data_IF_316816673029
#
_entry.id   IF_316816673029
#
_cell.length_a   1.000
_cell.length_b   1.000
_cell.length_c   1.000
_cell.angle_alpha   90.00
_cell.angle_beta   90.00
_cell.angle_gamma   90.00
#
_symmetry.space_group_name_H-M   'P 1'
#
loop_
_entity.id
_entity.type
_entity.pdbx_description
1 polymer ?
#
# COMPACT_ATOMS: atom_id res chain seq x y z
N UNK A 1 -49.56 65.04 44.44
CA UNK A 1 -49.67 63.95 43.32
C UNK A 1 -49.34 64.08 41.79
N UNK A 2 -49.29 65.32 40.97
CA UNK A 2 -48.64 65.04 40.01
C UNK A 2 -46.74 65.21 39.96
N UNK A 3 -46.15 65.55 40.47
CA UNK A 3 -44.96 65.56 40.80
C UNK A 3 -44.53 64.26 40.96
N UNK A 4 -45.21 63.59 41.43
CA UNK A 4 -44.56 61.97 41.89
C UNK A 4 -44.49 61.15 40.35
N UNK A 5 -45.38 61.24 39.52
CA UNK A 5 -45.97 60.68 38.78
C UNK A 5 -44.79 61.06 37.46
N UNK A 6 -44.60 62.31 37.39
CA UNK A 6 -43.52 62.40 36.51
C UNK A 6 -42.05 61.71 36.95
N UNK A 7 -41.98 61.79 37.68
CA UNK A 7 -40.72 61.12 38.95
C UNK A 7 -40.79 59.34 38.43
N UNK A 8 -41.97 59.10 38.54
CA UNK A 8 -41.92 57.62 38.46
C UNK A 8 -41.82 57.40 36.54
N UNK A 9 -42.79 57.66 35.92
CA UNK A 9 -42.38 58.26 34.50
C UNK A 9 -40.51 58.61 33.53
N UNK A 10 -40.13 59.48 34.22
CA UNK A 10 -38.60 59.51 34.14
C UNK A 10 -37.66 58.17 34.51
N UNK A 11 -38.23 57.75 35.84
CA UNK A 11 -37.61 56.34 36.07
C UNK A 11 -37.85 55.86 35.04
N UNK A 12 -38.97 55.31 35.02
CA UNK A 12 -39.11 54.18 34.02
C UNK A 12 -38.69 54.25 32.40
N UNK A 13 -38.77 55.59 32.08
CA UNK A 13 -37.57 55.94 30.85
C UNK A 13 -36.23 55.94 31.23
N UNK A 14 -35.63 55.67 32.17
CA UNK A 14 -34.19 55.74 32.00
C UNK A 14 -33.89 54.06 32.53
N UNK A 15 -34.99 53.58 32.82
CA UNK A 15 -34.77 51.93 33.09
C UNK A 15 -35.00 50.78 32.00
N UNK A 16 -35.90 51.93 31.02
CA UNK A 16 -36.33 51.43 29.40
C UNK A 16 -35.18 51.45 28.72
N UNK A 17 -34.57 52.84 28.97
CA UNK A 17 -32.72 53.62 27.92
C UNK A 17 -32.28 52.33 28.29
N UNK A 18 -31.54 52.39 29.89
CA UNK A 18 -30.59 50.82 30.46
C UNK A 18 -30.70 49.46 29.81
N UNK A 19 -31.98 49.63 30.06
CA UNK A 19 -32.50 47.79 29.53
C UNK A 19 -32.22 47.70 28.05
N UNK A 20 -32.61 48.56 27.06
CA UNK A 20 -32.34 49.07 25.63
C UNK A 20 -30.89 48.55 25.55
N UNK A 21 -29.64 49.52 26.04
CA UNK A 21 -28.36 49.85 26.65
C UNK A 21 -28.21 48.03 26.68
N UNK A 22 -28.12 47.60 27.54
CA UNK A 22 -27.91 45.72 27.72
C UNK A 22 -28.37 45.25 26.93
N UNK A 23 -29.27 45.28 26.33
CA UNK A 23 -30.02 44.50 25.59
C UNK A 23 -29.46 44.24 24.17
N UNK A 24 -28.70 45.36 23.72
CA UNK A 24 -27.52 45.73 22.20
C UNK A 24 -26.46 44.91 22.61
N UNK A 25 -25.98 45.35 24.01
CA UNK A 25 -24.30 44.98 24.20
C UNK A 25 -24.53 43.60 24.54
N UNK A 26 -25.65 42.55 24.91
CA UNK A 26 -26.19 41.31 24.52
C UNK A 26 -25.52 40.81 23.23
N UNK A 27 -26.55 41.38 22.49
CA UNK A 27 -26.56 40.67 20.91
C UNK A 27 -25.44 41.49 20.33
N UNK A 28 -24.51 42.29 20.96
CA UNK A 28 -22.87 42.50 20.52
C UNK A 28 -22.14 41.16 20.75
N UNK A 29 -22.15 40.79 21.66
CA UNK A 29 -21.49 39.98 22.68
C UNK A 29 -21.70 38.58 22.03
N UNK A 30 -22.95 38.40 21.36
CA UNK A 30 -23.27 36.74 20.92
C UNK A 30 -23.34 36.76 19.84
N UNK A 31 -23.45 37.89 19.37
CA UNK A 31 -22.92 37.76 17.28
C UNK A 31 -21.62 37.73 17.62
N UNK A 32 -20.34 38.13 18.46
CA UNK A 32 -18.63 38.18 18.39
C UNK A 32 -18.84 36.65 18.39
N UNK A 33 -19.15 36.05 19.76
CA UNK A 33 -19.39 34.39 19.61
C UNK A 33 -20.02 33.54 18.98
N UNK A 34 -20.55 33.92 18.08
CA UNK A 34 -21.13 32.92 16.74
C UNK A 34 -20.44 33.37 16.10
N UNK A 35 -19.80 34.13 15.55
CA UNK A 35 -18.76 34.45 14.42
C UNK A 35 -17.28 33.56 14.95
N UNK A 36 -16.75 33.47 15.87
CA UNK A 36 -15.68 33.09 16.80
C UNK A 36 -15.91 31.28 16.18
N UNK A 37 -17.46 31.19 17.00
CA UNK A 37 -17.59 29.67 16.63
C UNK A 37 -17.96 29.57 14.87
N UNK A 38 -18.23 30.12 14.20
CA UNK A 38 -18.62 30.00 12.50
C UNK A 38 -16.51 30.16 12.20
N UNK A 39 -15.65 30.91 12.41
CA UNK A 39 -14.67 30.87 12.15
C UNK A 39 -14.19 29.02 12.46
N UNK A 40 -14.32 28.91 13.60
CA UNK A 40 -13.68 27.18 14.02
C UNK A 40 -14.65 26.80 13.48
N UNK A 41 -15.54 26.70 13.03
CA UNK A 41 -16.10 25.56 12.36
C UNK A 41 -15.72 25.11 10.97
N UNK A 42 -15.69 26.48 10.26
CA UNK A 42 -14.80 26.90 9.08
C UNK A 42 -13.64 26.32 8.86
N UNK A 43 -12.40 26.54 9.97
CA UNK A 43 -11.61 25.76 10.13
C UNK A 43 -11.39 24.78 10.54
N UNK A 44 -12.23 23.85 11.17
CA UNK A 44 -12.39 22.42 11.40
C UNK A 44 -12.81 21.76 9.88
N UNK A 45 -13.81 22.54 9.29
CA UNK A 45 -14.59 21.86 8.16
C UNK A 45 -13.17 21.84 6.71
N UNK A 46 -12.13 22.78 6.80
CA UNK A 46 -10.77 23.04 6.52
C UNK A 46 -9.81 21.91 6.59
N UNK A 47 -9.70 21.56 7.66
CA UNK A 47 -8.68 20.77 8.28
C UNK A 47 -9.55 19.14 7.89
N UNK A 48 -10.50 19.27 7.58
CA UNK A 48 -11.09 17.82 7.68
C UNK A 48 -11.24 17.41 5.74
N UNK A 49 -11.35 18.53 4.83
CA UNK A 49 -10.96 18.43 3.75
C UNK A 49 -9.68 18.21 3.16
N UNK A 50 -8.42 19.03 4.02
CA UNK A 50 -7.00 18.41 3.91
C UNK A 50 -7.60 16.79 4.41
N UNK A 51 -7.45 16.98 5.33
CA UNK A 51 -7.55 15.35 5.71
C UNK A 51 -8.15 14.00 5.11
N UNK A 52 -8.64 14.73 4.20
CA UNK A 52 -9.98 14.03 3.34
C UNK A 52 -9.16 13.57 1.94
N UNK A 53 -8.91 14.83 1.63
CA UNK A 53 -7.81 14.79 0.51
C UNK A 53 -6.56 13.55 0.66
N UNK A 54 -6.02 14.10 1.42
CA UNK A 54 -5.00 12.70 2.06
C UNK A 54 -5.32 11.89 2.16
N UNK A 55 -6.24 11.35 3.10
CA UNK A 55 -6.56 10.09 3.23
C UNK A 55 -7.23 9.51 1.32
N UNK A 56 -7.38 10.08 0.83
CA UNK A 56 -7.98 9.38 -0.77
C UNK A 56 -6.78 9.64 -1.11
N UNK A 57 -5.36 10.15 -1.24
CA UNK A 57 -4.10 9.90 -1.55
C UNK A 57 -3.78 8.81 -1.27
N UNK A 58 -4.01 8.38 0.23
CA UNK A 58 -3.42 7.13 0.81
C UNK A 58 -4.28 6.30 0.30
N UNK A 59 -5.28 5.81 0.38
CA UNK A 59 -5.86 4.92 -0.87
C UNK A 59 -5.57 4.46 -2.16
N UNK A 60 -5.24 5.60 -2.74
CA UNK A 60 -4.78 5.15 -4.10
C UNK A 60 -4.04 4.18 -4.16
N UNK A 61 -2.68 5.48 -3.21
CA UNK A 61 -1.25 4.42 -3.01
C UNK A 61 -1.19 3.38 -2.58
N UNK A 62 -2.38 2.80 -1.71
CA UNK A 62 -2.62 1.48 -0.78
C UNK A 62 -3.19 0.79 -1.99
N UNK A 63 -3.95 1.24 -2.98
CA UNK A 63 -4.55 0.41 -3.90
C UNK A 63 -3.50 -0.47 -5.48
N UNK A 64 -2.23 0.42 -5.54
CA UNK A 64 -1.48 0.42 -6.38
C UNK A 64 -0.22 -0.44 -5.55
N UNK A 65 -0.24 -0.37 -4.21
CA UNK A 65 1.06 -1.00 -3.27
C UNK A 65 0.05 -2.48 -3.86
N UNK A 66 -1.20 -3.34 -3.19
CA UNK A 66 -1.96 -3.84 -2.89
C UNK A 66 -1.71 -4.96 -4.14
N UNK A 67 -1.62 -4.07 -5.43
CA UNK A 67 -1.82 -4.95 -7.12
C UNK A 67 -0.48 -5.13 -7.20
N UNK A 68 0.89 -4.19 -6.49
CA UNK A 68 2.10 -5.05 -6.66
C UNK A 68 2.37 -6.29 -6.07
N UNK A 69 2.04 -6.24 -4.55
CA UNK A 69 1.62 -7.18 -3.88
C UNK A 69 1.45 -8.53 -3.96
N UNK A 70 0.20 -8.25 -4.82
CA UNK A 70 -0.42 -9.74 -5.41
C UNK A 70 0.02 -9.74 -6.56
N UNK A 71 0.54 -9.59 -7.31
CA UNK A 71 1.31 -9.77 -8.76
C UNK A 71 2.62 -10.55 -8.31
N UNK A 72 3.03 -10.06 -7.42
CA UNK A 72 4.46 -10.81 -6.41
C UNK A 72 4.47 -11.90 -6.00
N UNK A 73 2.83 -12.07 -5.39
CA UNK A 73 2.64 -13.57 -4.39
C UNK A 73 2.06 -14.26 -5.70
N UNK A 74 1.78 -13.73 -6.77
CA UNK A 74 1.42 -14.93 -7.68
C UNK A 74 2.79 -15.71 -8.24
N UNK A 75 3.36 -15.21 -8.58
CA UNK A 75 4.70 -14.94 -9.16
C UNK A 75 5.82 -16.22 -8.16
N UNK A 76 5.68 -15.71 -6.87
CA UNK A 76 6.32 -16.40 -6.08
C UNK A 76 5.39 -17.45 -5.65
N UNK A 77 4.09 -17.77 -5.72
CA UNK A 77 3.50 -18.85 -5.60
C UNK A 77 3.80 -20.50 -6.54
N UNK A 78 4.01 -19.52 -7.98
CA UNK A 78 3.86 -20.38 -8.88
C UNK A 78 6.04 -20.35 -9.26
N UNK A 79 6.63 -19.86 -8.26
CA UNK A 79 8.33 -20.48 -8.09
C UNK A 79 8.20 -21.52 -7.19
N UNK A 80 7.30 -21.30 -5.51
CA UNK A 80 7.81 -22.33 -4.85
C UNK A 80 6.39 -23.81 -5.68
N UNK A 81 5.63 -23.50 -6.16
CA UNK A 81 5.09 -24.85 -6.62
C UNK A 81 6.12 -25.45 -7.51
N UNK A 82 6.79 -24.65 -8.59
CA UNK A 82 7.97 -25.49 -9.20
C UNK A 82 8.74 -25.99 -9.01
N UNK A 83 9.32 -25.46 -7.77
CA UNK A 83 10.51 -26.23 -6.87
C UNK A 83 9.50 -27.71 -5.93
N UNK A 84 8.49 -26.99 -5.68
CA UNK A 84 8.10 -28.34 -5.04
C UNK A 84 7.60 -29.72 -6.13
N UNK A 85 7.63 -29.29 -6.92
CA UNK A 85 7.54 -30.21 -8.03
C UNK A 85 8.81 -30.96 -8.27
N UNK A 86 9.97 -29.95 -8.29
CA UNK A 86 11.14 -30.79 -8.30
C UNK A 86 11.27 -31.84 -7.68
N UNK A 87 10.99 -31.25 -6.42
CA UNK A 87 11.62 -31.96 -4.85
C UNK A 87 10.61 -33.62 -5.03
N UNK A 88 9.70 -33.66 -5.24
CA UNK A 88 8.33 -34.45 -5.31
C UNK A 88 8.22 -35.56 -6.65
N UNK A 89 9.00 -35.49 -7.54
CA UNK A 89 8.59 -35.85 -8.82
C UNK A 89 8.74 -37.41 -8.60
N UNK A 90 8.23 -37.57 -9.01
CA UNK A 90 7.83 -39.65 -9.34
C UNK A 90 8.54 -39.88 -10.62
N UNK A 91 8.98 -40.75 -10.56
CA UNK A 91 10.21 -41.62 -11.83
C UNK A 91 9.05 -42.43 -12.47
N UNK A 92 9.79 -43.06 -13.36
CA UNK A 92 8.65 -44.00 -14.33
C UNK A 92 8.16 -44.97 -13.67
N UNK A 93 9.11 -45.44 -12.58
CA UNK A 93 8.55 -46.14 -11.86
C UNK A 93 7.56 -46.24 -10.74
N UNK A 94 6.97 -44.87 -10.67
CA UNK A 94 5.65 -44.47 -9.52
C UNK A 94 6.60 -44.34 -8.38
N UNK A 95 8.15 -44.12 -8.25
CA UNK A 95 8.54 -43.95 -6.64
C UNK A 95 9.51 -42.11 -6.68
N UNK A 96 8.99 -41.42 -5.49
CA UNK A 96 9.97 -40.42 -5.68
C UNK A 96 11.33 -40.84 -5.57
N UNK A 97 11.39 -39.83 -6.85
CA UNK A 97 12.48 -39.30 -7.17
C UNK A 97 13.70 -39.18 -5.94
N UNK A 98 14.53 -40.02 -5.38
CA UNK A 98 15.59 -39.86 -4.38
C UNK A 98 16.73 -39.47 -5.18
N UNK A 99 17.12 -38.10 -4.80
CA UNK A 99 18.08 -37.51 -4.84
C UNK A 99 19.59 -38.11 -4.72
N UNK A 100 19.41 -38.69 -3.12
CA UNK A 100 20.62 -38.85 -2.46
C UNK A 100 20.83 -39.83 -2.85
N UNK A 101 20.16 -41.03 -3.59
CA UNK A 101 20.41 -42.26 -4.12
C UNK A 101 20.82 -42.07 -5.71
N UNK A 102 20.50 -41.05 -6.53
CA UNK A 102 20.78 -40.67 -7.75
C UNK A 102 22.48 -39.48 -7.51
N UNK A 103 22.65 -39.50 -6.36
CA UNK A 103 24.57 -39.24 -5.96
C UNK A 103 24.86 -39.80 -6.35
N UNK A 104 24.93 -41.45 -5.32
CA UNK A 104 25.72 -42.25 -5.00
C UNK A 104 25.71 -43.00 -6.21
N UNK A 105 24.66 -43.10 -7.27
CA UNK A 105 24.56 -43.72 -8.17
C UNK A 105 25.20 -43.56 -9.28
N UNK A 106 24.92 -42.03 -9.74
CA UNK A 106 25.51 -41.02 -10.67
C UNK A 106 25.81 -39.90 -10.22
N UNK A 107 27.51 -39.65 -9.51
CA UNK A 107 28.12 -39.11 -8.87
C UNK A 107 28.21 -37.96 -9.74
N UNK A 108 28.97 -38.23 -11.04
CA UNK A 108 29.48 -37.29 -12.33
C UNK A 108 28.50 -36.35 -13.36
N UNK A 109 27.13 -37.25 -12.92
CA UNK A 109 26.23 -36.47 -13.66
C UNK A 109 25.19 -35.82 -12.86
N UNK A 110 25.47 -35.77 -11.46
CA UNK A 110 24.65 -34.83 -10.44
C UNK A 110 25.91 -33.69 -10.34
N UNK A 111 26.91 -33.97 -10.15
CA UNK A 111 28.14 -32.77 -10.15
C UNK A 111 27.85 -32.11 -11.03
N UNK A 112 27.79 -32.25 -12.51
CA UNK A 112 27.80 -31.69 -13.27
C UNK A 112 26.31 -30.70 -13.71
N UNK A 113 25.30 -31.48 -12.94
CA UNK A 113 24.36 -30.92 -13.08
C UNK A 113 24.03 -29.85 -11.63
N UNK A 114 24.41 -29.66 -10.57
CA UNK A 114 24.89 -28.79 -9.65
C UNK A 114 25.72 -27.65 -9.97
N UNK A 115 26.75 -27.97 -10.57
CA UNK A 115 27.90 -26.77 -11.00
C UNK A 115 27.12 -26.13 -11.81
N UNK A 116 25.78 -26.36 -12.73
CA UNK A 116 25.28 -25.78 -13.61
C UNK A 116 24.42 -24.53 -13.26
N UNK A 117 23.57 -25.38 -12.22
CA UNK A 117 22.40 -24.83 -11.43
C UNK A 117 23.23 -23.87 -10.05
N UNK A 118 24.16 -23.99 -9.71
CA UNK A 118 25.20 -23.02 -8.94
C UNK A 118 25.46 -21.93 -9.74
N UNK A 119 26.37 -21.86 -11.03
CA UNK A 119 26.03 -20.44 -11.88
C UNK A 119 24.94 -19.96 -12.43
N UNK A 120 23.74 -20.67 -12.44
CA UNK A 120 22.56 -20.02 -12.88
C UNK A 120 21.72 -19.38 -11.05
N UNK A 121 22.02 -20.26 -10.41
CA UNK A 121 21.71 -19.26 -9.02
C UNK A 121 22.63 -17.82 -8.96
N UNK A 122 24.11 -18.02 -9.10
CA UNK A 122 24.34 -16.71 -9.05
C UNK A 122 24.09 -15.75 -10.15
N UNK A 123 23.78 -16.14 -11.06
CA UNK A 123 23.09 -15.65 -12.21
C UNK A 123 21.78 -14.47 -11.42
N UNK A 124 21.21 -15.26 -10.83
CA UNK A 124 19.60 -14.98 -10.65
C UNK A 124 19.96 -14.21 -9.61
N UNK A 125 20.88 -14.37 -8.45
CA UNK A 125 20.90 -12.66 -8.03
C UNK A 125 21.75 -12.17 -8.28
N UNK A 126 22.27 -11.61 -9.33
CA UNK A 126 22.47 -10.45 -10.40
C UNK A 126 21.77 -9.75 -10.37
N UNK A 127 20.52 -10.63 -11.31
CA UNK A 127 19.42 -10.12 -12.10
C UNK A 127 18.37 -9.40 -10.70
N UNK A 128 18.56 -10.55 -9.46
CA UNK A 128 17.49 -9.70 -8.78
C UNK A 128 18.35 -8.02 -7.96
N UNK A 129 19.36 -8.19 -7.80
CA UNK A 129 20.11 -7.22 -7.66
C UNK A 129 19.93 -5.81 -8.57
N UNK A 130 19.40 -5.81 -9.60
CA UNK A 130 19.41 -5.19 -10.97
C UNK A 130 20.25 -5.27 -12.25
N UNK A 131 20.82 -6.14 -12.61
CA UNK A 131 21.61 -6.66 -13.45
C UNK A 131 20.84 -6.57 -14.52
N UNK A 132 21.22 -6.34 -15.85
CA UNK A 132 20.47 -6.27 -16.88
C UNK A 132 20.01 -7.54 -17.43
N UNK A 133 19.24 -8.03 -18.02
CA UNK A 133 19.54 -9.23 -18.93
C UNK A 133 20.02 -9.24 -20.31
N UNK A 134 21.06 -10.58 -20.61
CA UNK A 134 21.21 -10.54 -21.86
C UNK A 134 20.84 -10.58 -22.79
N UNK A 135 21.18 -10.51 -24.07
CA UNK A 135 20.47 -11.03 -25.28
C UNK A 135 19.56 -12.40 -25.09
N UNK A 136 20.72 -13.43 -24.81
CA UNK A 136 20.25 -14.52 -24.83
C UNK A 136 19.38 -15.09 -23.90
N UNK A 137 19.06 -14.27 -22.49
CA UNK A 137 18.19 -14.65 -21.36
C UNK A 137 16.40 -14.06 -22.07
N UNK A 138 16.99 -12.58 -22.57
CA UNK A 138 16.03 -12.35 -23.83
C UNK A 138 14.90 -13.29 -24.75
N UNK A 139 16.31 -13.91 -25.50
CA UNK A 139 15.75 -14.83 -26.68
C UNK A 139 15.48 -16.35 -26.32
N UNK A 140 15.64 -16.74 -24.81
CA UNK A 140 15.56 -17.76 -24.65
C UNK A 140 13.85 -18.86 -24.28
N UNK A 141 13.50 -19.06 -25.30
CA UNK A 141 12.00 -19.71 -25.79
C UNK A 141 12.11 -21.20 -25.10
N UNK A 142 13.27 -21.92 -25.00
CA UNK A 142 13.33 -23.38 -25.06
C UNK A 142 13.88 -23.80 -23.73
N UNK A 143 13.48 -24.90 -22.89
CA UNK A 143 14.27 -25.28 -21.76
C UNK A 143 15.45 -25.76 -21.71
N UNK A 144 15.83 -25.89 -22.74
CA UNK A 144 17.55 -25.88 -22.52
C UNK A 144 18.21 -24.34 -22.70
N UNK A 145 17.96 -23.31 -22.93
CA UNK A 145 18.33 -21.99 -23.14
C UNK A 145 17.78 -21.56 -22.20
N UNK A 146 17.16 -21.67 -21.08
CA UNK A 146 16.97 -20.60 -20.23
C UNK A 146 17.77 -20.96 -18.91
N UNK A 147 17.57 -20.00 -17.28
CA UNK A 147 17.97 -20.48 -16.52
C UNK A 147 16.44 -21.07 -15.62
N UNK A 148 16.69 -22.07 -15.17
CA UNK A 148 15.87 -22.63 -14.82
C UNK A 148 15.66 -22.79 -13.49
N UNK A 149 16.56 -21.66 -12.43
CA UNK A 149 16.53 -21.65 -11.18
C UNK A 149 15.55 -20.80 -10.48
N UNK A 150 15.54 -19.22 -11.92
CA UNK A 150 14.70 -18.14 -11.48
C UNK A 150 13.79 -17.92 -12.84
N UNK A 151 12.96 -18.60 -13.09
CA UNK A 151 12.42 -19.06 -14.62
C UNK A 151 11.31 -17.34 -14.84
N UNK A 152 10.88 -16.61 -13.73
CA UNK A 152 10.15 -15.51 -13.61
C UNK A 152 11.06 -14.34 -13.65
N UNK A 153 12.13 -14.53 -13.39
CA UNK A 153 12.66 -13.36 -14.04
C UNK A 153 14.29 -13.18 -14.99
N UNK A 154 14.88 -14.13 -15.13
CA UNK A 154 15.28 -14.75 -15.55
C UNK A 154 15.02 -14.46 -17.38
N UNK A 155 14.06 -15.41 -17.48
CA UNK A 155 13.61 -15.64 -18.98
C UNK A 155 12.10 -15.48 -19.34
N UNK A 156 11.83 -13.81 -19.77
CA UNK A 156 10.77 -13.28 -20.12
C UNK A 156 10.41 -14.08 -21.00
N UNK A 157 10.53 -14.73 -22.06
CA UNK A 157 9.86 -15.35 -23.06
C UNK A 157 10.02 -16.60 -23.07
N UNK A 158 10.38 -17.34 -21.77
CA UNK A 158 10.06 -19.04 -21.57
C UNK A 158 8.59 -19.05 -21.26
N UNK A 159 7.78 -19.88 -22.19
CA UNK A 159 6.56 -20.65 -21.86
C UNK A 159 6.78 -22.19 -21.07
N UNK A 160 6.29 -22.30 -19.33
CA UNK A 160 6.50 -23.41 -19.44
C UNK A 160 5.35 -24.15 -20.11
N UNK A 161 5.83 -25.44 -20.51
CA UNK A 161 4.84 -26.70 -21.36
C UNK A 161 4.30 -27.43 -19.95
#
# INVERSE_FOLDING_TARGET
>A
MFSQIKLILFFMMLSGAAGGIWYVQHLKSENEILTLNNAKLESAVDEQKALIEQQLADIEQIQEINKSLNENNVKLTADLNLANEKFNKVNASGERRDIGNLAVSKPRSIERIERKREQQRARCFEIAQGSPLTEEELNATKKSQINAECTNIANPNYIPY
#
